data_IF_979580986627
#
_entry.id   IF_979580986627
#
_cell.length_a   1.000
_cell.length_b   1.000
_cell.length_c   1.000
_cell.angle_alpha   90.00
_cell.angle_beta   90.00
_cell.angle_gamma   90.00
#
_symmetry.space_group_name_H-M   'P 1'
#
loop_
_entity.id
_entity.type
_entity.pdbx_description
1 polymer ?
#
# COMPACT_ATOMS: atom_id res chain seq x y z
N UNK A 1 6.20 6.52 -8.84
CA UNK A 1 4.89 6.16 -9.37
C UNK A 1 4.75 4.96 -9.96
N UNK A 2 4.61 4.01 -9.33
CA UNK A 2 4.48 2.45 -10.03
C UNK A 2 3.32 2.25 -11.03
N UNK A 3 3.28 2.46 -12.41
CA UNK A 3 2.53 2.58 -13.47
C UNK A 3 3.02 1.34 -13.88
N UNK A 4 1.49 0.33 -13.09
CA UNK A 4 0.73 -1.11 -13.87
C UNK A 4 -0.38 -1.13 -14.95
N UNK A 5 0.13 -0.95 -16.18
CA UNK A 5 -1.01 -0.62 -16.95
C UNK A 5 -1.59 -1.60 -17.06
N UNK A 6 -1.32 -2.91 -16.90
CA UNK A 6 -2.09 -4.31 -16.89
C UNK A 6 -3.01 -4.56 -15.79
N UNK A 7 -2.51 -3.90 -15.11
CA UNK A 7 -3.04 -3.78 -13.39
C UNK A 7 -2.87 -5.32 -13.07
N UNK A 8 -2.19 -5.90 -13.40
CA UNK A 8 -1.57 -7.41 -12.96
C UNK A 8 -1.32 -7.25 -11.79
N UNK A 9 -0.34 -6.40 -10.71
CA UNK A 9 -0.21 -6.75 -9.72
C UNK A 9 -1.52 -6.13 -8.76
N UNK A 10 -2.64 -5.16 -9.27
CA UNK A 10 -3.92 -5.04 -8.75
C UNK A 10 -4.39 -5.93 -8.37
N UNK A 11 -4.26 -7.30 -9.64
CA UNK A 11 -5.62 -8.22 -9.73
C UNK A 11 -5.10 -9.34 -8.96
N UNK A 12 -3.44 -9.43 -8.36
CA UNK A 12 -2.29 -10.21 -7.64
C UNK A 12 -2.91 -9.96 -6.57
N UNK A 13 -2.77 -8.70 -5.89
CA UNK A 13 -3.17 -8.07 -4.59
C UNK A 13 -4.80 -7.63 -4.83
N UNK A 14 -5.33 -8.41 -5.43
CA UNK A 14 -7.35 -8.58 -5.01
C UNK A 14 -8.24 -6.96 -4.62
N UNK A 15 -7.16 -5.93 -5.50
CA UNK A 15 -7.33 -4.68 -4.77
C UNK A 15 -8.14 -4.18 -5.95
N UNK A 16 -8.47 -5.19 -7.36
CA UNK A 16 -8.57 -4.57 -8.87
C UNK A 16 -10.69 -4.11 -8.47
N UNK A 17 -10.88 -2.93 -8.46
CA UNK A 17 -12.40 -2.84 -8.59
C UNK A 17 -12.93 -3.07 -10.28
N UNK A 18 -14.00 -3.27 -9.85
CA UNK A 18 -15.27 -4.07 -10.60
C UNK A 18 -15.09 -2.64 -12.12
N UNK A 19 -14.85 -1.69 -11.73
CA UNK A 19 -14.61 -0.59 -12.84
C UNK A 19 -12.97 -0.44 -13.38
N UNK A 20 -12.61 -1.39 -13.39
CA UNK A 20 -11.28 -1.72 -14.10
C UNK A 20 -9.60 -0.49 -13.67
N UNK A 21 -10.32 -0.53 -12.46
CA UNK A 21 -9.33 0.42 -11.41
C UNK A 21 -9.05 0.13 -10.18
N UNK A 22 -7.47 -0.17 -9.50
CA UNK A 22 -7.14 -0.82 -8.43
C UNK A 22 -8.26 0.99 -7.04
N UNK A 23 -8.73 0.12 -6.05
CA UNK A 23 -8.95 0.80 -5.16
C UNK A 23 -7.68 1.59 -4.52
N UNK A 24 -8.15 2.69 -4.11
CA UNK A 24 -6.98 3.17 -3.03
C UNK A 24 -6.49 2.76 -2.11
N UNK A 25 -5.84 1.49 -1.99
CA UNK A 25 -5.14 1.40 -0.62
C UNK A 25 -4.05 1.19 -0.69
N UNK A 26 -3.15 1.61 0.89
CA UNK A 26 -1.71 1.43 0.87
C UNK A 26 -1.07 0.00 1.63
N UNK A 27 -0.38 -0.27 0.61
CA UNK A 27 0.44 -1.86 0.71
C UNK A 27 1.77 -1.15 1.51
N UNK A 28 1.94 -1.92 2.44
CA UNK A 28 3.19 -1.64 3.20
C UNK A 28 4.10 -3.16 2.82
N UNK A 29 4.85 -3.10 2.05
CA UNK A 29 6.31 -4.32 1.69
C UNK A 29 6.66 -4.47 2.27
N UNK A 30 7.36 -5.56 3.47
CA UNK A 30 8.74 -5.51 4.17
C UNK A 30 9.71 -5.53 2.85
N UNK A 31 11.44 -5.61 3.59
CA UNK A 31 12.49 -5.95 3.00
C UNK A 31 12.95 -7.17 2.41
N UNK A 32 11.98 -8.20 3.11
CA UNK A 32 11.55 -9.16 2.13
C UNK A 32 10.80 -9.91 0.84
N UNK A 33 9.88 -8.83 0.78
CA UNK A 33 9.31 -8.68 -0.19
C UNK A 33 7.72 -9.39 0.06
N UNK A 34 7.49 -9.42 1.20
CA UNK A 34 6.08 -9.67 1.50
C UNK A 34 5.39 -8.87 1.63
N UNK A 35 3.95 -8.83 2.00
CA UNK A 35 2.97 -7.44 2.25
C UNK A 35 2.90 -7.65 3.93
N UNK A 36 3.06 -6.79 4.81
CA UNK A 36 3.39 -6.60 6.21
C UNK A 36 2.10 -6.08 6.68
N UNK A 37 1.51 -5.01 5.80
CA UNK A 37 0.13 -4.34 6.06
C UNK A 37 -0.89 -3.62 4.91
N UNK A 38 -1.59 -4.03 5.06
CA UNK A 38 -2.57 -3.43 3.54
C UNK A 38 -3.46 -1.75 4.57
N UNK A 39 -3.29 -1.09 3.75
CA UNK A 39 -4.46 -0.09 4.50
C UNK A 39 -5.83 0.48 3.41
N UNK A 40 -6.85 -0.05 3.55
CA UNK A 40 -7.51 0.80 2.63
C UNK A 40 -8.57 1.61 3.01
N UNK A 41 -8.09 2.25 4.35
CA UNK A 41 -9.23 3.58 4.61
C UNK A 41 -7.71 4.79 4.28
N UNK A 42 -7.31 4.71 3.40
CA UNK A 42 -6.54 5.80 2.67
C UNK A 42 -6.91 7.22 3.01
N UNK A 43 -6.89 8.19 4.10
CA UNK A 43 -7.25 9.26 3.88
C UNK A 43 -6.03 10.56 3.14
N UNK A 44 -5.89 11.13 2.27
CA UNK A 44 -5.21 12.17 1.51
C UNK A 44 -4.94 12.97 2.11
N UNK A 45 -5.84 13.66 3.13
CA UNK A 45 -5.46 14.45 4.04
C UNK A 45 -4.31 14.58 5.28
N UNK A 46 -4.18 13.13 5.43
CA UNK A 46 -3.38 12.68 6.56
C UNK A 46 -2.53 11.81 6.18
N UNK A 47 -2.39 11.16 5.10
CA UNK A 47 -1.77 10.05 4.83
C UNK A 47 -0.15 10.40 4.80
N UNK A 48 0.21 11.54 5.10
CA UNK A 48 2.18 11.34 5.73
C UNK A 48 1.90 11.05 7.16
N UNK A 49 1.06 11.58 7.50
CA UNK A 49 1.13 11.38 9.24
C UNK A 49 0.65 9.80 9.60
N UNK A 50 0.06 8.95 9.14
CA UNK A 50 -0.74 8.16 8.99
C UNK A 50 0.19 6.50 8.46
N UNK A 51 0.46 6.80 7.34
CA UNK A 51 1.91 6.35 6.71
C UNK A 51 2.98 6.18 7.81
N UNK A 52 3.58 7.24 8.18
CA UNK A 52 4.46 6.79 9.39
C UNK A 52 4.06 6.57 10.54
N UNK A 53 2.72 6.84 11.26
CA UNK A 53 2.44 5.87 12.63
C UNK A 53 2.21 4.23 11.92
N UNK A 54 1.64 3.68 11.35
CA UNK A 54 1.99 2.63 10.79
C UNK A 54 3.74 1.84 10.56
N UNK A 55 3.89 2.92 9.89
CA UNK A 55 5.78 2.15 9.51
C UNK A 55 6.22 1.89 11.32
N UNK A 56 5.80 3.11 12.04
CA UNK A 56 6.20 2.77 13.75
C UNK A 56 5.48 1.51 14.53
N UNK A 57 4.25 1.72 13.79
CA UNK A 57 3.30 0.37 14.51
C UNK A 57 4.24 -1.11 13.86
N UNK A 58 4.70 -1.22 12.67
CA UNK A 58 5.16 -2.56 12.00
C UNK A 58 6.58 -2.29 12.56
N UNK A 59 7.16 -1.76 12.90
CA UNK A 59 8.42 -1.85 13.40
C UNK A 59 9.96 -2.21 12.24
N UNK A 60 9.39 -1.45 11.30
CA UNK A 60 10.15 -1.82 10.32
C UNK A 60 11.48 -1.04 10.69
N UNK A 61 12.47 -1.49 10.16
CA UNK A 61 13.97 -1.27 9.67
C UNK A 61 13.62 0.47 9.34
N UNK A 62 13.89 1.31 10.31
CA UNK A 62 14.28 2.77 9.49
C UNK A 62 15.45 2.77 8.60
N UNK A 63 14.87 3.35 7.58
CA UNK A 63 16.38 3.32 6.68
C UNK A 63 16.72 4.62 6.90
N UNK A 64 18.15 4.25 6.73
CA UNK A 64 18.95 5.51 7.62
C UNK A 64 18.77 6.67 6.60
#
# INVERSE_FOLDING_TARGET
>A
MFSDPTAATARACGVLSSYGVPYRYTFYIGGDGKIAAIDNNVNPATSAQEMAAMLGTLKTPKRP
#
